data_IF_041633538885
#
_entry.id   IF_041633538885
#
_cell.length_a   1.000
_cell.length_b   1.000
_cell.length_c   1.000
_cell.angle_alpha   90.00
_cell.angle_beta   90.00
_cell.angle_gamma   90.00
#
_symmetry.space_group_name_H-M   'P 1'
#
loop_
_entity.id
_entity.type
_entity.pdbx_description
1 polymer ?
#
# COMPACT_ATOMS: atom_id res chain seq x y z
N UNK A 1 8.68 20.40 4.48
CA UNK A 1 8.78 18.74 4.56
C UNK A 1 9.73 18.91 3.03
N UNK A 2 9.54 18.96 2.25
CA UNK A 2 10.25 19.76 0.49
C UNK A 2 11.86 20.11 0.57
N UNK A 3 11.24 21.48 1.00
CA UNK A 3 12.04 22.48 1.76
C UNK A 3 13.04 22.20 2.46
N UNK A 4 12.75 21.27 3.70
CA UNK A 4 13.62 20.74 4.64
C UNK A 4 14.71 19.69 4.27
N UNK A 5 14.74 19.18 3.16
CA UNK A 5 15.87 17.78 2.70
C UNK A 5 14.82 16.92 2.61
N UNK A 6 13.38 16.47 3.46
CA UNK A 6 12.99 15.16 3.67
C UNK A 6 12.42 14.68 2.89
N UNK A 7 11.96 13.30 2.17
CA UNK A 7 11.34 12.69 1.50
C UNK A 7 10.20 12.64 1.80
N UNK A 8 9.27 12.73 0.77
CA UNK A 8 7.61 12.71 1.47
C UNK A 8 7.24 11.48 1.17
N UNK A 9 6.04 11.05 2.56
CA UNK A 9 5.85 9.49 2.29
C UNK A 9 4.20 10.17 2.22
N UNK A 10 3.34 10.12 1.34
CA UNK A 10 1.85 10.55 1.18
C UNK A 10 0.95 9.35 0.40
N UNK A 11 -0.04 8.98 0.64
CA UNK A 11 -1.06 8.36 0.58
C UNK A 11 -2.21 8.01 1.10
N UNK A 12 -3.14 6.76 0.84
CA UNK A 12 -4.52 7.41 1.39
C UNK A 12 -5.07 5.58 1.62
N UNK A 13 -6.30 5.36 2.37
CA UNK A 13 -6.75 4.58 2.27
C UNK A 13 -7.95 4.44 1.13
N UNK A 14 -8.24 2.95 1.06
CA UNK A 14 -8.76 2.01 0.16
C UNK A 14 -9.93 1.33 0.60
N UNK A 15 -11.24 1.14 0.19
CA UNK A 15 -12.44 0.83 0.92
C UNK A 15 -13.02 1.37 2.36
N UNK A 16 -13.13 2.79 2.04
CA UNK A 16 -13.69 3.77 3.32
C UNK A 16 -15.04 3.55 3.03
N UNK A 17 -15.51 2.74 1.67
CA UNK A 17 -16.60 3.25 1.12
C UNK A 17 -16.69 4.56 -0.20
N UNK A 18 -15.71 5.15 -0.45
CA UNK A 18 -15.11 5.93 -1.55
C UNK A 18 -15.96 4.99 -3.14
N UNK A 19 -16.02 5.73 -4.27
CA UNK A 19 -16.77 5.22 -5.20
C UNK A 19 -14.94 5.33 -6.16
N UNK A 20 -15.20 4.54 -7.04
CA UNK A 20 -13.67 3.88 -8.03
C UNK A 20 -13.57 5.37 -8.26
N UNK A 21 -14.48 6.58 -8.42
CA UNK A 21 -13.95 8.16 -8.90
C UNK A 21 -13.08 8.87 -8.01
N UNK A 22 -13.58 8.73 -6.31
CA UNK A 22 -12.79 8.95 -5.65
C UNK A 22 -11.34 8.80 -5.52
N UNK A 23 -11.00 7.21 -5.55
CA UNK A 23 -10.32 6.56 -5.53
C UNK A 23 -8.96 7.08 -7.02
N UNK A 24 -9.27 7.36 -8.18
CA UNK A 24 -9.18 7.95 -9.29
C UNK A 24 -8.66 8.94 -8.76
N UNK A 25 -9.40 10.17 -8.01
CA UNK A 25 -9.32 11.58 -7.62
C UNK A 25 -7.98 11.67 -6.63
N UNK A 26 -8.33 10.49 -5.29
CA UNK A 26 -6.32 10.31 -4.38
C UNK A 26 -5.62 10.43 -4.93
N UNK A 27 -5.33 9.41 -6.52
CA UNK A 27 -3.99 9.02 -7.22
C UNK A 27 -3.79 10.01 -8.11
N UNK A 28 -4.56 10.27 -8.96
CA UNK A 28 -4.82 12.36 -9.36
C UNK A 28 -4.17 13.43 -8.62
N UNK A 29 -4.37 13.54 -7.13
CA UNK A 29 -3.71 14.70 -6.84
C UNK A 29 -2.62 14.00 -6.04
N UNK A 30 -2.26 12.66 -5.69
CA UNK A 30 -0.68 12.71 -5.70
C UNK A 30 -0.21 12.67 -6.43
N UNK A 31 -0.47 12.22 -7.80
CA UNK A 31 0.57 12.20 -9.17
C UNK A 31 0.74 13.40 -10.09
N UNK A 32 -0.37 14.66 -9.42
CA UNK A 32 -0.08 15.94 -9.99
C UNK A 32 0.92 16.99 -9.08
N UNK A 33 1.27 16.49 -7.80
CA UNK A 33 2.36 17.04 -7.07
C UNK A 33 3.42 17.12 -8.18
N UNK A 34 4.25 18.46 -8.12
CA UNK A 34 5.37 18.42 -8.38
C UNK A 34 6.81 19.02 -7.21
N UNK A 35 7.55 18.03 -7.09
CA UNK A 35 7.92 16.47 -7.22
C UNK A 35 6.43 15.64 -6.70
N UNK A 36 5.98 14.90 -7.16
CA UNK A 36 4.89 13.57 -6.64
C UNK A 36 5.73 12.94 -5.40
N UNK A 37 5.31 12.27 -4.41
CA UNK A 37 5.57 11.57 -2.96
C UNK A 37 6.78 10.20 -3.81
N UNK A 38 7.76 10.49 -2.99
CA UNK A 38 9.34 9.49 -2.99
C UNK A 38 8.58 7.88 -2.51
N UNK A 39 7.21 7.81 -1.98
CA UNK A 39 6.64 6.68 -1.04
C UNK A 39 5.43 7.15 -0.87
N UNK A 40 4.23 6.23 -1.69
CA UNK A 40 2.70 5.93 -1.58
C UNK A 40 2.31 5.05 -1.11
N UNK A 41 2.07 5.19 0.22
CA UNK A 41 1.63 3.96 0.67
C UNK A 41 -0.21 4.12 0.69
N UNK A 42 -0.34 2.63 -0.16
CA UNK A 42 -1.85 2.59 -0.24
C UNK A 42 -2.73 1.58 1.16
N UNK A 43 -3.25 1.75 1.92
CA UNK A 43 -3.63 1.02 3.07
C UNK A 43 -5.05 0.20 2.23
N UNK A 44 -5.42 -1.09 2.93
CA UNK A 44 -6.96 -1.67 2.84
C UNK A 44 -7.49 -0.88 3.97
N UNK A 45 -8.91 -0.44 4.07
CA UNK A 45 -9.16 -0.32 5.56
C UNK A 45 -9.22 -1.82 6.14
N UNK A 46 -9.00 -1.03 7.52
CA UNK A 46 -8.82 -2.32 9.01
C UNK A 46 -10.26 -1.83 9.29
N UNK A 47 -11.04 -2.74 9.43
CA UNK A 47 -12.31 -2.37 10.34
C UNK A 47 -11.66 -2.65 11.54
N UNK A 48 -11.91 -2.05 12.38
CA UNK A 48 -11.66 -2.37 13.66
C UNK A 48 -13.39 -1.90 14.79
N UNK A 49 -13.95 -3.26 15.64
CA UNK A 49 -14.94 -2.91 16.48
C UNK A 49 -15.11 -1.56 16.92
N UNK A 50 -16.17 -0.71 16.96
CA UNK A 50 -16.47 0.48 17.80
C UNK A 50 -16.12 2.15 16.87
N UNK A 51 -15.42 1.63 15.84
CA UNK A 51 -15.14 2.72 14.50
C UNK A 51 -16.52 2.57 13.53
N UNK A 52 -16.82 3.86 13.76
CA UNK A 52 -18.04 4.02 12.10
C UNK A 52 -17.81 2.93 11.22
N UNK A 53 -16.79 2.96 10.85
CA UNK A 53 -16.38 2.20 9.32
C UNK A 53 -16.56 0.14 9.72
N UNK A 54 -16.88 0.05 11.34
CA UNK A 54 -16.68 -1.39 11.74
C UNK A 54 -17.23 -2.31 10.69
N UNK A 55 -18.51 -1.66 10.12
CA UNK A 55 -19.46 -2.80 8.97
C UNK A 55 -19.40 -2.59 7.53
N UNK A 56 -18.42 -1.17 7.24
CA UNK A 56 -18.46 -1.43 6.40
C UNK A 56 -18.40 -2.43 4.89
N UNK A 57 -18.76 -2.07 3.85
CA UNK A 57 -19.00 -3.74 3.04
C UNK A 57 -17.33 -3.91 2.49
N UNK A 58 -16.69 -5.01 2.48
CA UNK A 58 -15.60 -5.23 1.75
C UNK A 58 -15.24 -4.77 0.51
N UNK A 59 -14.27 -4.44 0.07
CA UNK A 59 -13.37 -3.74 -0.83
C UNK A 59 -13.25 -5.07 -2.23
N UNK A 60 -13.91 -5.08 -3.15
CA UNK A 60 -13.60 -6.10 -3.99
C UNK A 60 -12.08 -5.92 -4.30
N UNK A 61 -11.54 -7.15 -3.81
CA UNK A 61 -9.99 -7.14 -4.06
C UNK A 61 -9.20 -6.97 -4.87
N UNK A 62 -10.13 -7.18 -6.63
CA UNK A 62 -9.22 -6.45 -7.83
C UNK A 62 -9.62 -5.02 -7.83
N UNK A 63 -10.19 -4.63 -7.15
CA UNK A 63 -10.55 -2.67 -7.38
C UNK A 63 -8.83 -2.67 -6.55
N UNK A 64 -8.69 -3.20 -5.42
CA UNK A 64 -7.62 -2.67 -4.74
C UNK A 64 -5.98 -3.00 -5.23
N UNK A 65 -6.09 -4.09 -5.83
CA UNK A 65 -5.11 -4.75 -7.11
C UNK A 65 -5.14 -3.32 -7.85
N UNK A 66 -6.33 -3.14 -8.51
CA UNK A 66 -6.37 -1.86 -10.05
C UNK A 66 -5.91 -1.06 -9.44
N UNK A 67 -6.21 -0.28 -7.92
CA UNK A 67 -5.60 0.77 -7.48
C UNK A 67 -4.36 1.10 -6.81
N UNK A 68 -3.11 -0.02 -6.81
CA UNK A 68 -2.24 -0.24 -6.91
C UNK A 68 -1.19 -0.29 -8.19
N UNK A 69 -2.30 -0.62 -8.93
CA UNK A 69 -1.93 -0.90 -10.92
C UNK A 69 -1.70 0.74 -10.87
N UNK A 70 -2.87 1.46 -11.07
CA UNK A 70 -2.35 2.71 -11.26
C UNK A 70 -1.79 3.72 -10.68
N UNK A 71 -1.81 3.58 -9.32
CA UNK A 71 -0.47 4.50 -8.61
C UNK A 71 1.02 4.11 -9.36
N UNK A 72 1.05 3.02 -9.68
CA UNK A 72 2.04 2.61 -10.05
C UNK A 72 2.47 3.62 -11.77
N UNK A 73 1.37 3.18 -12.27
CA UNK A 73 1.50 3.72 -13.72
C UNK A 73 1.62 5.00 -13.98
N UNK A 74 0.97 5.94 -12.80
CA UNK A 74 0.96 7.70 -12.95
C UNK A 74 2.33 8.16 -11.73
N UNK A 75 2.98 7.36 -11.10
CA UNK A 75 3.87 7.70 -10.26
C UNK A 75 4.98 6.69 -10.55
N UNK A 76 5.41 6.00 -11.54
CA UNK A 76 6.71 5.27 -11.94
C UNK A 76 7.58 5.11 -11.09
N UNK A 77 8.57 6.74 -10.50
CA UNK A 77 9.15 6.28 -9.52
C UNK A 77 9.25 6.26 -8.13
N UNK A 78 7.89 6.32 -7.72
CA UNK A 78 7.40 6.19 -6.44
C UNK A 78 7.38 4.54 -6.01
N UNK A 79 7.83 4.53 -5.01
CA UNK A 79 7.92 3.25 -3.57
C UNK A 79 6.09 3.12 -3.50
N UNK A 80 5.46 2.34 -4.24
CA UNK A 80 4.16 2.13 -3.74
C UNK A 80 3.93 0.70 -2.64
N UNK A 81 4.14 1.57 -1.47
CA UNK A 81 3.65 0.86 -0.64
C UNK A 81 2.35 0.52 -0.33
N UNK A 82 2.14 -1.12 -0.64
CA UNK A 82 1.23 -2.11 -0.12
C UNK A 82 1.10 -2.22 1.58
N UNK A 83 0.57 -1.96 2.48
CA UNK A 83 0.94 -1.33 3.75
C UNK A 83 -0.52 -2.10 4.80
N UNK A 84 -1.35 -0.78 5.24
CA UNK A 84 -2.37 -2.11 5.95
C UNK A 84 -3.26 -2.69 5.30
N UNK A 85 -3.73 -4.08 6.17
CA UNK A 85 -4.79 -4.92 5.71
C UNK A 85 -3.86 -5.55 5.11
N UNK A 86 -3.05 -5.82 4.44
CA UNK A 86 -1.98 -7.11 4.09
C UNK A 86 -2.86 -8.32 4.80
N UNK A 87 -3.07 -8.51 6.51
CA UNK A 87 -3.15 -10.24 6.74
C UNK A 87 -4.73 -10.00 6.60
N UNK A 88 -5.23 -9.63 6.30
CA UNK A 88 -6.66 -10.12 5.26
C UNK A 88 -6.84 -10.33 4.45
N UNK A 89 -5.54 -10.22 3.15
CA UNK A 89 -5.26 -10.53 1.76
C UNK A 89 -4.88 -11.56 1.81
N UNK A 90 -5.61 -12.49 0.56
CA UNK A 90 -5.34 -14.10 0.48
C UNK A 90 -3.27 -13.63 -0.13
N UNK A 91 -3.02 -14.67 -0.20
CA UNK A 91 -1.46 -14.66 -1.06
C UNK A 91 -1.42 -14.77 -2.74
N UNK A 92 -2.64 -14.97 -3.18
CA UNK A 92 -2.88 -14.57 -4.87
C UNK A 92 -3.57 -12.97 -4.76
N UNK A 93 -3.90 -12.33 -3.76
CA UNK A 93 -4.81 -10.84 -4.34
C UNK A 93 -2.76 -10.07 -3.54
N UNK A 94 -2.00 -10.95 -2.58
CA UNK A 94 -0.95 -10.04 -2.25
C UNK A 94 0.26 -10.08 -3.86
N UNK A 95 0.14 -11.23 -4.26
CA UNK A 95 0.83 -11.60 -5.46
C UNK A 95 0.70 -10.73 -6.58
N UNK A 96 -0.98 -10.79 -6.92
CA UNK A 96 -1.12 -9.70 -7.88
C UNK A 96 -1.15 -8.42 -7.36
N UNK A 97 -0.70 -7.59 -6.14
CA UNK A 97 -0.58 -6.43 -5.55
C UNK A 97 1.01 -6.15 -6.22
N UNK A 98 2.12 -6.74 -5.96
CA UNK A 98 3.49 -6.99 -6.14
C UNK A 98 3.50 -6.85 -7.98
N UNK A 99 2.45 -8.05 -8.41
CA UNK A 99 2.94 -7.57 -9.95
C UNK A 99 2.25 -6.42 -10.23
N UNK A 100 1.20 -6.09 -9.61
CA UNK A 100 0.72 -4.80 -10.24
C UNK A 100 1.20 -3.10 -10.28
N UNK A 101 2.80 -3.66 -9.42
CA UNK A 101 3.28 -2.63 -9.02
C UNK A 101 3.60 -1.68 -7.97
N UNK A 102 3.41 -2.43 -6.35
CA UNK A 102 3.46 -2.41 -5.21
C UNK A 102 5.08 -2.76 -5.08
N UNK A 103 5.84 -2.37 -4.52
CA UNK A 103 7.83 -2.84 -4.10
C UNK A 103 8.50 -2.10 -3.02
N UNK A 104 6.83 -1.85 -1.96
CA UNK A 104 7.61 -1.72 -0.48
C UNK A 104 6.17 -2.25 0.61
N UNK A 105 6.46 -3.09 1.23
CA UNK A 105 5.63 -3.38 2.35
C UNK A 105 5.78 -2.66 3.76
N UNK A 106 5.17 -3.17 5.16
CA UNK A 106 5.30 -2.84 6.10
C UNK A 106 6.11 -4.31 6.76
N UNK A 107 7.44 -4.52 7.31
CA UNK A 107 7.49 -5.68 8.03
C UNK A 107 7.84 -5.75 9.24
N UNK A 108 7.32 -6.61 10.10
CA UNK A 108 6.92 -7.40 11.57
C UNK A 108 5.56 -7.47 11.87
N UNK A 109 5.32 -8.07 12.71
CA UNK A 109 4.47 -8.50 13.31
C UNK A 109 2.91 -7.43 13.98
N UNK A 110 3.18 -6.30 13.79
CA UNK A 110 2.20 -5.28 14.07
C UNK A 110 2.65 -4.13 13.55
N UNK A 111 1.82 -3.21 12.64
CA UNK A 111 1.59 -2.10 12.44
C UNK A 111 1.72 -0.93 13.75
N UNK A 112 1.10 0.15 13.38
CA UNK A 112 0.52 0.71 14.97
C UNK A 112 -0.15 0.33 16.06
N UNK A 113 -1.84 -0.19 15.28
CA UNK A 113 -2.62 -0.63 16.11
C UNK A 113 -2.96 -2.23 15.82
N UNK A 114 -2.88 -2.60 14.65
CA UNK A 114 -3.53 -3.40 13.88
C UNK A 114 -2.04 -4.13 13.62
N UNK A 115 -2.65 -6.25 13.96
CA UNK A 115 -1.67 -6.83 13.35
C UNK A 115 -1.41 -7.15 11.81
N UNK A 116 -0.32 -7.75 11.88
CA UNK A 116 0.52 -7.31 10.44
C UNK A 116 0.76 -8.89 10.12
N UNK A 117 0.95 -9.22 8.64
CA UNK A 117 1.49 -10.83 8.57
C UNK A 117 3.01 -10.87 9.36
N UNK A 118 3.34 -11.69 9.75
CA UNK A 118 4.30 -12.47 10.57
C UNK A 118 5.51 -12.40 9.05
N UNK A 119 6.60 -12.41 9.95
CA UNK A 119 7.82 -11.99 9.03
C UNK A 119 8.58 -13.25 8.44
N UNK A 120 8.19 -14.24 8.80
CA UNK A 120 8.38 -15.04 8.30
C UNK A 120 7.40 -15.98 6.56
N UNK A 121 5.87 -15.27 7.06
CA UNK A 121 5.13 -15.34 5.95
C UNK A 121 5.57 -14.54 4.84
N UNK A 122 5.94 -13.66 5.07
CA UNK A 122 6.49 -12.38 4.24
C UNK A 122 7.52 -12.76 3.59
N UNK A 123 8.72 -13.35 3.82
CA UNK A 123 10.12 -14.21 3.36
C UNK A 123 9.29 -15.12 2.55
N UNK A 124 8.54 -16.10 3.19
CA UNK A 124 8.15 -17.54 2.28
C UNK A 124 7.44 -16.65 1.16
N UNK A 125 6.37 -16.05 1.36
CA UNK A 125 5.67 -15.46 0.28
C UNK A 125 6.62 -14.74 -0.84
N UNK A 126 7.95 -13.89 -1.01
CA UNK A 126 8.27 -12.95 -1.39
C UNK A 126 9.53 -14.08 -2.18
N UNK A 127 9.56 -15.19 -1.44
CA UNK A 127 10.58 -16.49 -2.13
C UNK A 127 9.72 -17.06 -3.35
N UNK A 128 8.58 -17.48 -2.94
CA UNK A 128 7.41 -18.24 -3.77
C UNK A 128 7.38 -17.33 -4.97
N UNK A 129 7.46 -15.77 -5.04
CA UNK A 129 7.06 -14.77 -6.07
C UNK A 129 8.40 -14.46 -6.70
N UNK A 130 9.54 -15.40 -6.40
CA UNK A 130 10.88 -14.55 -6.44
C UNK A 130 11.24 -13.30 -6.31
N UNK A 131 11.26 -12.93 -5.55
CA UNK A 131 10.96 -11.11 -5.17
C UNK A 131 12.26 -11.59 -4.21
N UNK A 132 13.07 -10.05 -4.16
CA UNK A 132 14.61 -9.88 -3.27
C UNK A 132 14.15 -8.67 -2.81
N UNK A 133 14.29 -8.94 -1.41
CA UNK A 133 14.31 -7.92 -0.48
C UNK A 133 15.58 -6.92 -0.61
N UNK A 134 14.72 -6.01 -0.88
CA UNK A 134 16.25 -4.71 -0.74
C UNK A 134 17.01 -4.93 -0.13
N UNK A 135 18.70 -4.50 0.22
CA UNK A 135 19.50 -3.73 0.57
C UNK A 135 19.01 -2.34 1.21
N UNK A 136 19.11 -2.25 2.70
CA UNK A 136 18.96 -0.90 3.30
C UNK A 136 19.80 0.23 2.33
N UNK A 137 19.43 0.70 1.80
CA UNK A 137 19.55 2.17 1.14
C UNK A 137 21.26 2.51 2.39
N UNK A 138 21.93 2.63 2.63
CA UNK A 138 22.98 2.99 3.47
C UNK A 138 22.72 4.88 3.70
N UNK A 139 22.08 5.36 4.17
CA UNK A 139 21.65 7.16 4.46
C UNK A 139 23.13 7.01 4.03
N UNK A 140 23.01 8.30 3.12
CA UNK A 140 24.54 9.36 3.32
C UNK A 140 24.95 9.95 4.05
#
# INVERSE_FOLDING_TARGET
MRDAGVSVCCGGIVGLGESRLQRAGLIAELANLSPYPESVPINHLVKVPGTPLAEQPDLDPLEFVRTIAVARITMPLARVRLSAGRQSMSDAVQALCFTAGANSIFYGEKLLTTANPDSDVDLALLARLGLRVGQPVAQP
#
